data_IF_926752930794
#
_entry.id   IF_926752930794
#
_cell.length_a   1.000
_cell.length_b   1.000
_cell.length_c   1.000
_cell.angle_alpha   90.00
_cell.angle_beta   90.00
_cell.angle_gamma   90.00
#
_symmetry.space_group_name_H-M   'P 1'
#
loop_
_entity.id
_entity.type
_entity.pdbx_description
1 polymer ?
#
# COMPACT_ATOMS: atom_id res chain seq x y z
N UNK A 1 4.02 -6.49 -10.64
CA UNK A 1 3.95 -7.46 -9.48
C UNK A 1 3.24 -6.85 -8.08
N UNK A 2 2.46 -7.83 -7.63
CA UNK A 2 1.51 -7.57 -6.56
C UNK A 2 2.40 -8.72 -5.46
N UNK A 3 2.08 -8.44 -4.29
CA UNK A 3 2.32 -9.38 -2.93
C UNK A 3 1.58 -9.33 -2.42
N UNK A 4 1.66 -10.39 -1.40
CA UNK A 4 0.51 -11.25 -0.38
C UNK A 4 0.75 -11.22 0.50
N UNK A 5 0.01 -10.87 1.53
CA UNK A 5 0.39 -10.44 3.31
C UNK A 5 -0.46 -11.01 4.37
N UNK A 6 -0.52 -11.84 4.85
CA UNK A 6 -1.76 -12.14 5.76
C UNK A 6 -1.42 -11.22 7.11
N UNK A 7 -2.46 -10.50 7.66
CA UNK A 7 -2.82 -9.21 8.86
C UNK A 7 -3.70 -10.10 9.84
N UNK A 8 -3.85 -9.61 10.91
CA UNK A 8 -4.82 -10.18 12.05
C UNK A 8 -5.29 -8.42 12.15
N UNK A 9 -6.84 -8.97 12.30
CA UNK A 9 -7.45 -7.78 12.61
C UNK A 9 -7.33 -6.80 13.34
N UNK A 10 -7.19 -7.27 14.31
CA UNK A 10 -6.70 -6.42 15.75
C UNK A 10 -5.15 -5.89 15.49
N UNK A 11 -4.45 -5.57 14.43
CA UNK A 11 -2.58 -5.09 14.33
C UNK A 11 -3.23 -4.14 13.84
N UNK A 12 -1.98 -3.47 14.19
CA UNK A 12 -1.51 -1.99 12.88
C UNK A 12 -0.02 -2.35 12.81
N UNK A 13 -0.26 -2.75 11.49
CA UNK A 13 1.29 -3.07 10.59
C UNK A 13 1.72 -2.07 9.77
N UNK A 14 2.63 -1.51 9.42
CA UNK A 14 3.49 -0.99 8.29
C UNK A 14 3.39 -2.06 6.84
N UNK A 15 3.13 -1.46 6.10
CA UNK A 15 3.68 -1.80 4.55
C UNK A 15 4.17 -0.97 3.16
N UNK A 16 5.39 -1.66 2.58
CA UNK A 16 6.05 -0.62 1.95
C UNK A 16 6.30 -1.01 0.58
N UNK A 17 6.49 -0.31 -0.49
CA UNK A 17 6.71 -1.01 -1.85
C UNK A 17 8.10 0.35 -1.94
N UNK A 18 9.09 -0.46 -2.31
CA UNK A 18 10.28 -0.06 -2.75
C UNK A 18 10.28 0.14 -4.34
N UNK A 19 10.08 1.28 -4.77
CA UNK A 19 10.05 1.68 -6.31
C UNK A 19 11.37 1.04 -6.70
N UNK A 20 12.42 1.80 -6.08
CA UNK A 20 13.80 1.95 -6.64
C UNK A 20 14.76 0.95 -7.44
N UNK A 21 14.36 -0.26 -6.30
CA UNK A 21 14.69 -1.56 -6.53
C UNK A 21 14.06 -2.42 -8.34
N UNK A 22 13.03 -2.37 -8.50
CA UNK A 22 12.76 -3.12 -9.42
C UNK A 22 12.20 -1.87 -10.67
N UNK A 23 11.51 -0.66 -10.53
CA UNK A 23 11.12 0.21 -11.62
C UNK A 23 11.44 1.28 -12.26
N UNK A 24 12.39 1.92 -10.89
CA UNK A 24 13.41 3.50 -11.34
C UNK A 24 14.04 2.87 -12.24
N UNK A 25 14.41 4.38 -12.99
CA UNK A 25 15.73 4.68 -14.52
C UNK A 25 16.78 5.23 -12.93
N UNK A 26 17.89 4.72 -13.45
CA UNK A 26 18.89 5.68 -12.81
C UNK A 26 18.69 7.05 -12.69
N UNK A 27 18.54 7.33 -10.97
CA UNK A 27 18.48 8.55 -10.65
C UNK A 27 16.91 9.27 -10.71
N UNK A 28 16.08 8.40 -11.10
CA UNK A 28 14.60 8.44 -10.86
C UNK A 28 14.44 8.43 -9.50
N UNK A 29 13.41 9.05 -9.23
CA UNK A 29 12.73 9.32 -7.92
C UNK A 29 11.34 9.69 -7.51
N UNK A 30 10.75 9.51 -6.67
CA UNK A 30 9.26 10.20 -6.17
C UNK A 30 9.69 11.47 -6.30
N UNK A 31 8.32 11.92 -6.74
CA UNK A 31 8.48 13.39 -7.12
C UNK A 31 7.34 13.78 -5.83
N UNK A 32 5.68 12.69 -6.46
CA UNK A 32 4.43 13.09 -5.56
C UNK A 32 3.97 11.63 -5.10
N UNK A 33 3.61 11.64 -3.87
CA UNK A 33 2.95 10.53 -3.50
C UNK A 33 0.87 10.61 -3.64
N UNK A 34 0.39 10.00 -4.74
CA UNK A 34 -0.46 10.33 -5.40
C UNK A 34 -1.37 9.53 -4.60
N UNK A 35 -1.39 8.58 -3.69
CA UNK A 35 -1.61 8.20 -2.42
C UNK A 35 -2.25 6.34 -2.80
N UNK A 36 -2.69 6.08 -1.80
CA UNK A 36 -3.24 4.82 -1.40
C UNK A 36 -4.28 4.48 -1.51
N UNK A 37 -4.89 3.53 -2.36
CA UNK A 37 -6.02 3.07 -2.49
C UNK A 37 -6.66 1.47 -1.53
N UNK A 38 -8.01 1.27 -1.48
CA UNK A 38 -8.15 0.13 -0.57
C UNK A 38 -9.33 -0.35 -1.76
N UNK A 39 -9.29 -1.70 -2.07
CA UNK A 39 -10.11 -2.41 -2.43
C UNK A 39 -10.83 -3.75 -2.00
N UNK A 40 -11.75 -4.03 -1.10
CA UNK A 40 -13.35 -3.13 -1.33
C UNK A 40 -12.96 -1.85 0.23
N UNK A 41 -13.88 -0.81 -0.29
CA UNK A 41 -13.80 0.10 0.56
C UNK A 41 -14.81 0.18 1.50
N UNK A 42 -14.56 -0.64 2.29
CA UNK A 42 -15.10 -1.00 3.97
C UNK A 42 -14.74 -0.40 5.17
N UNK A 43 -13.95 0.19 5.00
CA UNK A 43 -13.28 0.91 6.38
C UNK A 43 -14.32 1.29 7.48
N UNK A 44 -15.18 2.13 7.05
CA UNK A 44 -16.48 2.55 7.86
C UNK A 44 -16.96 1.58 8.75
N UNK A 45 -16.90 0.27 8.23
CA UNK A 45 -17.62 -0.89 8.81
C UNK A 45 -16.70 -1.39 9.46
N UNK A 46 -15.08 -1.48 9.81
CA UNK A 46 -14.87 -1.97 10.51
C UNK A 46 -13.40 -3.05 9.59
N UNK A 47 -13.35 -2.38 8.33
CA UNK A 47 -12.74 -3.04 7.12
C UNK A 47 -11.32 -2.38 7.51
N UNK A 48 -10.59 -2.82 6.44
CA UNK A 48 -9.13 -2.24 6.31
C UNK A 48 -9.05 -0.54 5.51
N UNK A 49 -8.54 -0.19 6.87
CA UNK A 49 -8.26 1.30 6.68
C UNK A 49 -6.41 2.18 6.59
N UNK A 50 -6.43 2.97 6.12
CA UNK A 50 -4.92 3.56 5.79
C UNK A 50 -4.87 4.49 6.77
N UNK A 51 -4.16 4.41 7.96
CA UNK A 51 -3.39 5.28 9.47
C UNK A 51 -2.97 6.16 9.04
N UNK A 52 -2.14 6.13 8.29
CA UNK A 52 -0.87 6.72 8.14
C UNK A 52 0.13 6.97 7.15
N UNK A 53 0.49 7.47 6.30
CA UNK A 53 1.25 6.99 5.10
C UNK A 53 2.85 8.12 5.22
N UNK A 54 4.05 7.46 4.54
CA UNK A 54 5.07 8.10 4.57
C UNK A 54 5.46 7.62 3.35
N UNK A 55 6.51 8.82 2.59
CA UNK A 55 7.59 8.45 1.61
C UNK A 55 8.61 8.72 1.66
N UNK A 56 9.80 8.44 1.28
CA UNK A 56 11.17 8.53 1.17
C UNK A 56 11.14 8.74 -0.67
N UNK A 57 13.05 8.67 -1.28
CA UNK A 57 12.60 9.45 -2.18
C UNK A 57 12.69 7.71 -3.45
N UNK A 58 12.33 6.99 -2.76
CA UNK A 58 12.52 5.26 -3.62
C UNK A 58 11.25 4.20 -2.77
N UNK A 59 10.59 4.93 -1.97
CA UNK A 59 9.57 4.20 -1.28
C UNK A 59 8.88 4.77 -0.88
N UNK A 60 7.49 3.81 -0.88
CA UNK A 60 6.22 4.64 0.10
C UNK A 60 5.99 3.45 0.55
N UNK A 61 5.10 3.85 2.01
CA UNK A 61 4.74 3.27 3.02
C UNK A 61 3.18 3.80 3.97
N UNK A 62 2.60 2.66 4.08
CA UNK A 62 1.49 3.13 4.56
C UNK A 62 1.42 1.96 6.00
N UNK A 63 0.55 2.94 6.95
CA UNK A 63 0.32 2.13 8.39
C UNK A 63 -1.64 1.39 7.91
N UNK A 64 -1.34 0.28 8.28
CA UNK A 64 -2.87 -0.34 7.81
C UNK A 64 -3.32 -0.82 9.20
N UNK A 65 -4.49 -0.51 9.46
CA UNK A 65 -5.34 -1.33 10.79
C UNK A 65 -6.91 -1.59 10.17
N UNK A 66 -7.39 -2.69 11.28
CA UNK A 66 -8.68 -2.80 11.15
C UNK A 66 -8.80 -4.29 10.03
N UNK A 67 -9.13 -4.18 8.83
CA UNK A 67 -9.84 -5.43 8.23
C UNK A 67 -10.81 -6.26 8.88
N UNK A 68 -12.16 -6.52 8.25
CA UNK A 68 -12.71 -7.75 8.51
C UNK A 68 -12.29 -9.26 8.59
N UNK A 69 -12.26 -10.08 9.17
CA UNK A 69 -11.80 -11.54 9.43
C UNK A 69 -11.78 -12.34 8.18
N UNK A 70 -10.83 -13.11 7.45
CA UNK A 70 -11.69 -13.51 6.23
C UNK A 70 -11.46 -13.25 4.69
N UNK A 71 -11.68 -11.63 4.69
CA UNK A 71 -11.78 -10.86 3.67
C UNK A 71 -9.98 -10.86 3.23
N UNK A 72 -10.10 -10.78 1.67
CA UNK A 72 -9.31 -10.41 1.29
C UNK A 72 -8.92 -8.57 0.24
N UNK A 73 -8.40 -7.31 0.80
CA UNK A 73 -8.02 -6.45 0.17
C UNK A 73 -6.98 -6.01 -0.89
N UNK A 74 -7.06 -5.80 -1.78
CA UNK A 74 -6.36 -5.01 -2.95
C UNK A 74 -5.69 -3.37 -2.24
N UNK A 75 -4.59 -3.64 -2.24
CA UNK A 75 -4.23 -2.36 -1.62
C UNK A 75 -3.15 -1.89 -2.76
N UNK A 76 -3.66 -0.23 -2.68
CA UNK A 76 -2.30 0.02 -4.70
C UNK A 76 -1.96 1.05 -3.82
N UNK A 77 -0.83 1.60 -4.06
CA UNK A 77 0.01 2.62 -3.91
C UNK A 77 0.45 3.18 -5.30
N UNK A 78 0.12 4.88 -5.94
CA UNK A 78 -0.11 5.91 -6.76
C UNK A 78 1.04 6.84 -6.64
N UNK A 79 2.06 6.85 -7.92
CA UNK A 79 3.05 7.82 -7.76
C UNK A 79 3.54 8.45 -9.21
N UNK A 80 3.75 9.75 -8.74
CA UNK A 80 4.42 10.44 -9.79
C UNK A 80 6.16 10.63 -9.97
N UNK A 81 6.90 10.40 -10.88
CA UNK A 81 8.03 10.01 -10.70
C UNK A 81 8.87 11.35 -11.00
N UNK A 82 10.43 11.53 -10.93
CA UNK A 82 10.96 13.14 -11.29
C UNK A 82 11.09 13.01 -13.02
N UNK A 83 10.44 12.07 -13.48
CA UNK A 83 11.07 11.65 -15.17
C UNK A 83 9.30 11.78 -15.55
N UNK A 84 8.31 12.18 -14.45
CA UNK A 84 7.00 12.69 -15.09
C UNK A 84 5.89 11.64 -15.17
N UNK A 85 6.61 9.94 -14.86
CA UNK A 85 5.73 9.06 -15.47
C UNK A 85 4.57 8.56 -13.94
N UNK A 86 4.20 8.42 -14.08
CA UNK A 86 2.52 7.70 -13.13
C UNK A 86 2.62 6.21 -13.16
N UNK A 87 2.95 5.63 -11.97
CA UNK A 87 2.76 4.07 -12.08
C UNK A 87 2.41 3.98 -10.91
N UNK A 88 1.85 2.62 -10.29
CA UNK A 88 0.82 2.14 -9.23
C UNK A 88 1.12 0.67 -9.19
N UNK A 89 1.67 0.24 -7.81
CA UNK A 89 1.86 -1.09 -7.51
C UNK A 89 0.83 -1.21 -6.42
N UNK A 90 0.36 -2.41 -6.38
CA UNK A 90 -0.86 -3.65 -5.53
C UNK A 90 0.07 -4.57 -5.13
N UNK A 91 -1.00 -4.97 -3.50
CA UNK A 91 -0.44 -5.79 -2.63
C UNK A 91 -1.91 -6.24 -2.11
N UNK A 92 -2.10 -7.55 -2.20
CA UNK A 92 -3.17 -8.61 -1.65
C UNK A 92 -3.19 -8.62 0.03
N UNK A 93 -4.06 -7.87 0.99
CA UNK A 93 -3.90 -7.98 2.72
C UNK A 93 -4.85 -9.11 2.70
N UNK A 94 -5.04 -10.18 3.06
CA UNK A 94 -5.57 -11.10 3.48
C UNK A 94 -5.78 -10.80 5.04
N UNK A 95 -6.88 -10.79 5.89
CA UNK A 95 -7.12 -10.79 7.07
C UNK A 95 -7.59 -11.77 7.46
N UNK A 96 -6.48 -12.86 8.72
CA UNK A 96 -6.81 -13.73 9.47
C UNK A 96 -8.35 -13.70 9.69
N UNK A 97 -8.67 -14.87 9.60
CA UNK A 97 -9.90 -15.19 10.20
C UNK A 97 -9.99 -16.44 11.80
N UNK A 98 -9.59 -15.31 12.70
CA UNK A 98 -9.87 -16.18 14.21
C UNK A 98 -10.35 -15.10 14.90
#
# INVERSE_FOLDING_TARGET
MSGYFLKNPGSLLDYSFDWGFQLFEAGETIETDLGWTIAPDNAASGGLSVDQTSSTATTTTAFLSGGKPGEAYLVCSQIRTSLGREVQRSMTIRVANN
#
